data_IF_535372846015
#
_entry.id   IF_535372846015
#
_cell.length_a   1.000
_cell.length_b   1.000
_cell.length_c   1.000
_cell.angle_alpha   90.00
_cell.angle_beta   90.00
_cell.angle_gamma   90.00
#
_symmetry.space_group_name_H-M   'P 1'
#
loop_
_entity.id
_entity.type
_entity.pdbx_description
1 polymer ?
#
# COMPACT_ATOMS: atom_id res chain seq x y z
N UNK A 1 15.25 7.91 -27.03
CA UNK A 1 15.43 8.74 -25.48
C UNK A 1 14.61 7.52 -24.70
N UNK A 2 15.16 6.94 -23.76
CA UNK A 2 14.64 5.60 -23.12
C UNK A 2 13.67 6.79 -21.67
N UNK A 3 12.93 6.97 -21.91
CA UNK A 3 12.05 7.76 -20.28
C UNK A 3 11.67 6.45 -19.42
N UNK A 4 12.73 5.92 -18.15
CA UNK A 4 12.87 5.03 -17.31
C UNK A 4 12.16 5.83 -16.09
N UNK A 5 11.20 5.40 -16.23
CA UNK A 5 10.17 5.87 -14.90
C UNK A 5 11.51 5.74 -13.55
N UNK A 6 11.94 7.17 -13.09
CA UNK A 6 12.70 6.96 -12.39
C UNK A 6 11.85 7.24 -10.87
N UNK A 7 12.38 6.47 -10.08
CA UNK A 7 11.57 6.74 -8.54
C UNK A 7 12.20 7.79 -7.76
N UNK A 8 11.54 8.85 -7.60
CA UNK A 8 12.10 9.76 -6.80
C UNK A 8 11.71 9.43 -5.57
N UNK A 9 12.63 10.30 -4.59
CA UNK A 9 12.35 10.73 -3.09
C UNK A 9 12.43 11.97 -2.68
N UNK A 10 11.60 12.57 -1.78
CA UNK A 10 11.86 14.21 -1.68
C UNK A 10 11.77 14.26 -0.22
N UNK A 11 12.50 14.31 0.34
CA UNK A 11 12.65 14.77 1.94
C UNK A 11 12.60 16.11 2.14
N UNK A 12 10.94 16.73 3.01
CA UNK A 12 10.81 18.16 3.70
C UNK A 12 11.45 18.18 4.93
N UNK A 13 12.46 19.05 4.94
CA UNK A 13 12.60 19.24 6.62
C UNK A 13 12.93 20.20 6.74
N UNK A 14 12.70 21.32 8.43
CA UNK A 14 12.54 21.90 8.95
C UNK A 14 11.57 22.18 10.27
N UNK A 15 11.60 22.98 11.23
CA UNK A 15 10.94 23.44 12.72
C UNK A 15 9.60 22.75 12.40
N UNK A 16 8.93 22.53 13.43
CA UNK A 16 7.50 22.20 13.83
C UNK A 16 7.53 23.12 13.69
N UNK A 17 5.63 23.04 13.33
CA UNK A 17 4.73 24.02 12.75
C UNK A 17 4.78 25.07 11.49
N UNK A 18 6.17 25.03 10.89
CA UNK A 18 6.45 25.44 9.70
C UNK A 18 5.39 25.14 8.56
N UNK A 19 4.40 24.12 8.45
CA UNK A 19 3.32 24.22 7.70
C UNK A 19 4.39 23.09 6.36
N UNK A 20 4.82 22.09 6.79
CA UNK A 20 5.30 20.92 6.11
C UNK A 20 4.42 19.99 5.67
N UNK A 21 3.49 19.49 6.35
CA UNK A 21 2.63 18.91 5.81
C UNK A 21 1.33 19.02 5.03
N UNK A 22 1.32 20.59 5.46
CA UNK A 22 -0.16 21.50 4.49
C UNK A 22 1.09 21.66 3.22
N UNK A 23 2.07 22.07 2.91
CA UNK A 23 2.66 21.55 1.53
C UNK A 23 2.27 20.14 0.91
N UNK A 24 2.60 19.67 1.41
CA UNK A 24 2.34 17.79 0.95
C UNK A 24 0.75 17.70 0.54
N UNK A 25 -0.07 18.34 1.56
CA UNK A 25 -1.51 18.24 1.31
C UNK A 25 -2.03 19.15 0.61
N UNK A 26 -1.75 20.19 0.35
CA UNK A 26 -2.32 20.79 -0.97
C UNK A 26 -1.73 20.49 -2.16
N UNK A 27 -0.25 19.58 -2.27
CA UNK A 27 -0.68 18.61 -3.82
C UNK A 27 -1.26 17.79 -3.80
N UNK A 28 -2.04 17.26 -2.92
CA UNK A 28 -3.12 16.05 -3.38
C UNK A 28 -4.06 16.33 -4.09
N UNK A 29 -4.70 17.69 -4.26
CA UNK A 29 -5.39 17.68 -4.66
C UNK A 29 -4.90 18.34 -6.40
N UNK A 30 -3.57 18.53 -6.77
CA UNK A 30 -3.11 18.85 -7.77
C UNK A 30 -2.51 17.49 -8.52
N UNK A 31 -2.25 16.67 -7.64
CA UNK A 31 -1.96 15.11 -8.56
C UNK A 31 -3.37 14.67 -8.79
N UNK A 32 -4.71 14.48 -8.01
CA UNK A 32 -5.68 14.60 -8.47
C UNK A 32 -6.09 14.87 -9.87
N UNK A 33 -5.93 16.20 -10.18
CA UNK A 33 -6.10 17.10 -11.41
C UNK A 33 -5.01 16.48 -12.16
N UNK A 34 -4.28 15.49 -12.49
CA UNK A 34 -3.24 14.98 -13.24
C UNK A 34 -3.84 13.81 -13.28
N UNK A 35 -4.63 13.33 -12.67
CA UNK A 35 -5.10 11.81 -12.74
C UNK A 35 -4.15 10.50 -12.04
N UNK A 36 -3.42 11.29 -11.08
CA UNK A 36 -2.81 10.59 -10.42
C UNK A 36 -3.19 9.90 -9.32
N UNK A 37 -2.49 8.65 -8.57
CA UNK A 37 -3.55 8.19 -7.74
C UNK A 37 -2.57 8.88 -6.16
N UNK A 38 -2.89 9.52 -5.27
CA UNK A 38 -2.50 10.02 -4.37
C UNK A 38 -2.92 9.05 -2.80
N UNK A 39 -1.60 8.47 -2.15
CA UNK A 39 -1.91 7.71 -0.65
C UNK A 39 -0.57 8.01 0.32
N UNK A 40 -1.17 8.29 1.69
CA UNK A 40 -0.35 9.08 2.46
C UNK A 40 -0.47 8.23 4.03
N UNK A 41 0.52 8.12 4.45
CA UNK A 41 0.92 7.37 5.40
C UNK A 41 1.18 8.68 6.73
N UNK A 42 0.64 8.21 8.32
CA UNK A 42 0.85 9.75 9.17
C UNK A 42 1.94 8.85 10.44
N UNK A 43 2.89 8.83 10.55
CA UNK A 43 3.60 8.38 11.43
C UNK A 43 3.37 9.29 12.47
N UNK A 44 2.42 8.57 13.55
CA UNK A 44 2.37 8.65 14.85
C UNK A 44 3.06 7.99 15.91
N UNK A 45 3.57 9.63 16.40
CA UNK A 45 4.71 8.84 17.33
C UNK A 45 4.31 8.18 18.86
N UNK A 46 2.84 8.44 19.02
CA UNK A 46 2.08 8.06 19.91
C UNK A 46 2.42 6.37 19.51
N UNK A 47 1.48 6.33 18.64
CA UNK A 47 1.53 4.87 17.78
C UNK A 47 2.69 3.98 17.70
N UNK A 48 3.59 4.06 19.13
CA UNK A 48 4.76 3.55 18.55
C UNK A 48 5.10 2.03 18.70
N UNK A 49 3.91 1.05 18.60
CA UNK A 49 4.44 -0.40 19.15
C UNK A 49 4.17 -0.86 17.61
N UNK A 50 3.55 0.00 16.23
CA UNK A 50 3.65 -1.15 14.89
C UNK A 50 4.87 -0.60 14.34
N UNK A 51 5.70 -1.17 13.81
CA UNK A 51 6.90 -1.21 12.83
C UNK A 51 6.03 -0.88 11.55
N UNK A 52 6.51 0.21 10.47
CA UNK A 52 5.64 0.54 9.35
C UNK A 52 3.77 0.29 9.27
N UNK A 53 3.64 0.81 10.12
CA UNK A 53 2.06 1.56 10.56
C UNK A 53 1.60 2.71 9.09
N UNK A 54 2.24 3.31 9.37
CA UNK A 54 2.10 4.69 8.29
C UNK A 54 2.00 3.72 6.69
N UNK A 55 3.14 2.91 6.54
CA UNK A 55 3.33 2.49 4.49
C UNK A 55 1.64 1.64 5.05
N UNK A 56 2.01 0.22 6.10
CA UNK A 56 0.93 -0.57 5.59
C UNK A 56 -0.53 0.30 5.55
N UNK A 57 -0.83 1.78 6.42
CA UNK A 57 -2.45 2.52 6.40
C UNK A 57 -1.87 2.54 4.94
N UNK A 58 -1.04 3.52 4.38
CA UNK A 58 -0.79 4.13 3.04
C UNK A 58 -1.14 3.03 1.66
N UNK A 59 -0.64 1.56 2.10
CA UNK A 59 -1.13 0.54 0.88
C UNK A 59 -2.22 0.07 1.13
N UNK A 60 -3.15 0.48 2.53
CA UNK A 60 -4.75 0.06 2.71
C UNK A 60 -5.19 1.16 2.32
N UNK A 61 -4.91 2.23 1.91
CA UNK A 61 -6.01 3.36 1.30
C UNK A 61 -5.78 3.29 -0.06
N UNK A 62 -4.27 2.48 -0.92
CA UNK A 62 -4.02 2.17 -2.27
C UNK A 62 -5.12 1.06 -2.69
N UNK A 63 -5.16 0.14 -2.05
CA UNK A 63 -5.57 -1.02 -1.72
C UNK A 63 -7.37 -0.55 -1.88
N UNK A 64 -7.79 0.31 -1.20
CA UNK A 64 -9.33 1.16 -1.51
C UNK A 64 -9.70 1.34 -2.76
N UNK A 65 -8.80 2.27 -2.63
CA UNK A 65 -8.66 2.90 -4.73
C UNK A 65 -8.60 2.04 -5.35
N UNK A 66 -7.58 1.06 -5.42
CA UNK A 66 -8.10 -0.16 -6.54
C UNK A 66 -8.90 -0.85 -6.61
N UNK A 67 -9.59 -1.42 -4.97
CA UNK A 67 -10.82 -2.04 -5.38
C UNK A 67 -12.42 -1.56 -6.43
N UNK A 68 -11.90 -0.04 -6.23
CA UNK A 68 -13.23 0.63 -7.00
C UNK A 68 -12.53 0.86 -8.52
N UNK A 69 -11.16 0.36 -8.99
CA UNK A 69 -10.84 0.33 -10.37
C UNK A 69 -11.18 -0.97 -11.52
N UNK A 70 -12.08 -0.72 -11.73
CA UNK A 70 -12.74 -1.65 -12.39
C UNK A 70 -11.78 -2.42 -13.39
N UNK A 71 -11.34 -1.68 -14.03
CA UNK A 71 -10.66 -1.89 -15.47
C UNK A 71 -9.22 -2.78 -15.45
N UNK A 72 -8.35 -2.43 -13.35
CA UNK A 72 -7.41 -3.05 -13.16
C UNK A 72 -7.62 -3.86 -12.27
N UNK A 73 -8.65 -4.00 -11.22
CA UNK A 73 -8.49 -4.87 -10.11
C UNK A 73 -8.29 -6.62 -10.85
N UNK A 74 -8.78 -6.79 -12.03
CA UNK A 74 -9.06 -8.59 -12.26
C UNK A 74 -7.18 -8.74 -12.87
N UNK A 75 -6.87 -7.76 -13.19
CA UNK A 75 -5.29 -8.12 -13.72
C UNK A 75 -4.52 -8.38 -12.17
N UNK A 76 -4.68 -7.13 -11.28
CA UNK A 76 -3.95 -7.18 -10.19
C UNK A 76 -4.41 -8.60 -9.38
N UNK A 77 -5.61 -8.47 -8.91
CA UNK A 77 -6.09 -9.68 -8.52
C UNK A 77 -5.78 -10.97 -8.94
N UNK A 78 -5.38 -10.73 -10.22
CA UNK A 78 -4.88 -12.45 -10.78
C UNK A 78 -3.05 -12.73 -10.33
N UNK A 79 -2.39 -11.79 -10.88
CA UNK A 79 -0.95 -11.26 -10.33
C UNK A 79 -0.55 -11.85 -8.60
N UNK A 80 -1.76 -10.92 -7.96
CA UNK A 80 -1.42 -11.61 -6.21
C UNK A 80 -1.90 -12.36 -6.04
N UNK A 81 -2.85 -13.49 -6.38
CA UNK A 81 -2.90 -14.50 -5.97
C UNK A 81 -2.05 -15.44 -6.81
N UNK A 82 -1.77 -15.50 -7.71
CA UNK A 82 -0.52 -16.33 -8.45
C UNK A 82 0.94 -16.45 -7.68
N UNK A 83 1.24 -15.37 -6.99
CA UNK A 83 2.79 -15.43 -6.65
C UNK A 83 2.56 -14.95 -4.82
N UNK A 84 1.35 -15.01 -4.41
CA UNK A 84 1.30 -14.85 -2.58
C UNK A 84 0.69 -16.36 -2.43
N UNK A 85 0.24 -16.99 -3.43
CA UNK A 85 -0.43 -18.12 -3.08
C UNK A 85 -1.73 -17.95 -1.66
N UNK A 86 -2.34 -19.08 -0.93
CA UNK A 86 -3.19 -19.14 -0.14
C UNK A 86 -2.84 -18.29 1.00
N UNK A 87 -1.73 -18.82 1.88
CA UNK A 87 -0.77 -18.69 2.92
C UNK A 87 -0.61 -17.12 3.07
N UNK A 88 0.15 -16.36 2.36
CA UNK A 88 0.77 -15.40 2.11
C UNK A 88 -0.57 -14.18 1.97
N UNK A 89 -1.43 -14.49 0.54
CA UNK A 89 -2.91 -13.81 1.12
C UNK A 89 -3.79 -13.14 2.42
N UNK A 90 -3.69 -14.79 2.98
CA UNK A 90 -4.88 -14.44 4.48
C UNK A 90 -3.55 -13.73 5.53
N UNK A 91 -2.52 -13.72 5.38
CA UNK A 91 -1.72 -13.32 6.38
C UNK A 91 -1.76 -11.64 6.07
N UNK A 92 -1.81 -11.37 4.60
CA UNK A 92 -1.68 -9.97 4.75
C UNK A 92 -3.01 -9.05 4.78
N UNK A 93 -4.00 -10.29 4.40
CA UNK A 93 -5.31 -9.90 4.96
C UNK A 93 -5.59 -9.00 6.12
N UNK A 94 -4.91 -9.97 7.23
CA UNK A 94 -5.11 -9.63 8.73
C UNK A 94 -4.46 -8.21 8.34
N UNK A 95 -3.53 -7.46 7.86
CA UNK A 95 -2.30 -6.30 8.04
C UNK A 95 -3.14 -5.39 7.32
N UNK A 96 -3.28 -5.55 5.96
CA UNK A 96 -4.21 -4.81 5.11
C UNK A 96 -5.98 -4.95 4.51
N UNK A 97 -6.88 -4.92 5.58
CA UNK A 97 -8.39 -5.29 5.23
C UNK A 97 -8.83 -4.49 4.20
N UNK A 98 -7.98 -3.62 3.29
CA UNK A 98 -9.19 -3.84 1.83
C UNK A 98 -8.31 -4.59 0.81
N UNK A 99 -7.36 -4.96 1.13
CA UNK A 99 -6.81 -6.32 0.28
C UNK A 99 -7.92 -7.31 -0.08
N UNK A 100 -8.80 -7.46 1.01
CA UNK A 100 -9.85 -8.84 0.71
C UNK A 100 -10.62 -8.42 -0.24
N UNK A 101 -10.91 -6.99 -0.46
CA UNK A 101 -11.94 -6.46 -1.46
C UNK A 101 -11.13 -6.68 -2.51
N UNK A 102 -10.02 -6.21 -2.94
CA UNK A 102 -8.77 -6.47 -4.01
C UNK A 102 -8.80 -7.91 -4.68
N UNK A 103 -8.72 -8.78 -3.59
CA UNK A 103 -8.52 -10.40 -4.12
C UNK A 103 -9.87 -10.74 -3.99
N UNK A 104 -11.03 -10.28 -3.69
CA UNK A 104 -12.46 -10.67 -3.60
C UNK A 104 -12.51 -12.03 -2.96
N UNK A 105 -11.68 -12.00 -1.87
CA UNK A 105 -12.13 -13.22 -1.26
C UNK A 105 -12.77 -13.26 0.05
N UNK A 106 -14.32 -14.23 0.32
CA UNK A 106 -15.02 -13.91 1.01
C UNK A 106 -14.83 -14.89 2.21
N UNK A 107 -14.45 -14.05 3.38
CA UNK A 107 -13.87 -14.63 4.70
C UNK A 107 -12.84 -16.02 4.29
N UNK A 108 -11.32 -15.67 4.97
CA UNK A 108 -10.75 -16.65 6.00
C UNK A 108 -10.20 -15.90 6.92
N UNK A 109 -10.83 -16.54 8.09
CA UNK A 109 -10.74 -17.02 8.85
C UNK A 109 -9.52 -17.82 9.60
N UNK A 110 -8.54 -17.17 9.14
CA UNK A 110 -7.32 -18.14 8.99
C UNK A 110 -6.75 -18.31 10.50
N UNK A 111 -6.42 -19.44 10.98
CA UNK A 111 -6.20 -19.82 12.44
C UNK A 111 -4.84 -18.71 12.45
N UNK A 112 -4.36 -17.65 13.66
CA UNK A 112 -3.30 -17.72 14.03
C UNK A 112 -2.11 -17.95 13.84
N UNK A 113 -1.55 -17.89 12.55
CA UNK A 113 -0.45 -17.90 11.95
C UNK A 113 0.42 -17.48 12.88
N UNK A 114 1.38 -17.93 13.34
CA UNK A 114 2.42 -16.92 14.11
C UNK A 114 3.46 -16.76 13.38
N UNK A 115 3.70 -15.58 12.27
CA UNK A 115 4.64 -15.72 11.47
C UNK A 115 5.68 -14.50 12.26
N UNK A 116 7.09 -14.79 12.35
CA UNK A 116 8.27 -13.72 13.03
C UNK A 116 7.99 -12.56 12.27
N UNK A 117 8.16 -11.54 12.89
CA UNK A 117 8.01 -9.88 11.91
C UNK A 117 8.92 -9.80 11.02
N UNK A 118 9.85 -10.86 10.82
CA UNK A 118 10.85 -10.58 9.37
C UNK A 118 10.16 -11.31 8.55
N UNK A 119 9.60 -12.55 8.37
CA UNK A 119 8.69 -13.06 7.60
C UNK A 119 7.32 -12.06 6.92
N UNK A 120 7.08 -12.03 8.24
CA UNK A 120 5.65 -10.96 7.99
C UNK A 120 6.05 -9.23 6.84
N UNK A 121 7.04 -9.12 7.74
CA UNK A 121 8.22 -7.84 7.03
C UNK A 121 8.22 -8.22 5.24
N UNK A 122 8.60 -9.25 5.04
CA UNK A 122 9.15 -9.51 3.38
C UNK A 122 8.05 -9.56 2.63
N UNK A 123 7.04 -10.57 3.46
CA UNK A 123 6.04 -10.64 2.27
C UNK A 123 4.91 -9.16 2.38
N UNK A 124 5.32 -8.35 3.29
CA UNK A 124 4.49 -7.35 2.80
C UNK A 124 5.61 -6.49 1.78
N UNK A 125 6.81 -6.32 2.07
CA UNK A 125 7.52 -5.49 0.67
C UNK A 125 7.08 -6.49 -1.07
N UNK A 126 7.64 -7.43 -0.39
CA UNK A 126 7.17 -8.55 -1.74
C UNK A 126 5.75 -8.37 -2.35
N UNK A 127 4.66 -8.18 -1.61
CA UNK A 127 2.98 -8.28 -1.90
C UNK A 127 3.10 -6.41 -2.50
N UNK A 128 3.96 -5.53 -2.08
CA UNK A 128 3.98 -3.95 -2.47
C UNK A 128 4.50 -3.61 -3.63
N UNK A 129 5.64 -5.28 -3.79
CA UNK A 129 6.35 -4.96 -4.90
C UNK A 129 5.48 -5.25 -6.80
N UNK A 130 4.79 -6.37 -6.44
CA UNK A 130 3.53 -6.87 -6.91
C UNK A 130 2.98 -6.44 -7.50
N UNK A 131 2.13 -5.86 -6.35
CA UNK A 131 1.18 -4.36 -6.65
C UNK A 131 1.18 -3.32 -7.10
N UNK A 132 2.52 -2.31 -7.27
CA UNK A 132 3.18 -1.73 -8.10
C UNK A 132 3.07 -2.41 -9.41
N UNK A 133 3.76 -3.62 -9.86
CA UNK A 133 4.18 -3.91 -10.94
C UNK A 133 3.11 -4.33 -12.09
N UNK A 134 1.61 -5.10 -11.54
CA UNK A 134 0.67 -4.78 -11.66
C UNK A 134 -0.29 -3.77 -12.01
N UNK A 135 0.11 -2.71 -11.51
CA UNK A 135 -0.73 -1.64 -11.92
C UNK A 135 -0.16 -0.47 -12.58
N UNK A 136 1.38 -0.32 -12.60
CA UNK A 136 2.36 0.47 -13.52
C UNK A 136 2.46 -0.16 -14.78
N UNK A 137 2.13 -1.08 -15.14
CA UNK A 137 2.41 -2.10 -16.56
C UNK A 137 1.31 -1.55 -17.49
#
# INVERSE_FOLDING_TARGET
PSNKQAREVVLLSGNSGTGKSSVVQNMRSRFNELGACFVSGKFDRMQQCQPLSAIVKAIDDYCGLLALDTDRIDGVRKALSSALGREGTSLLASLIPNMVKVLNTTGTSVPAVHVDGREALQRLIFMIRILFQSTCS
#
